data_IF_649014047936
#
_entry.id   IF_649014047936
#
_cell.length_a   1.000
_cell.length_b   1.000
_cell.length_c   1.000
_cell.angle_alpha   90.00
_cell.angle_beta   90.00
_cell.angle_gamma   90.00
#
_symmetry.space_group_name_H-M   'P 1'
#
loop_
_entity.id
_entity.type
_entity.pdbx_description
1 polymer ?
#
# COMPACT_ATOMS: atom_id res chain seq x y z
N UNK A 1 -5.49 1.38 -23.18
CA UNK A 1 -5.37 1.62 -21.74
C UNK A 1 -6.78 1.20 -21.09
N UNK A 2 -6.50 0.75 -19.56
CA UNK A 2 -7.86 0.57 -18.83
C UNK A 2 -8.01 0.87 -17.46
N UNK A 3 -9.11 1.30 -17.20
CA UNK A 3 -9.05 1.72 -16.07
C UNK A 3 -9.18 0.96 -14.55
N UNK A 4 -7.94 1.57 -14.14
CA UNK A 4 -7.56 1.18 -12.46
C UNK A 4 -7.85 2.16 -11.22
N UNK A 5 -8.06 1.84 -10.23
CA UNK A 5 -8.40 2.77 -9.02
C UNK A 5 -7.22 2.63 -8.12
N UNK A 6 -7.42 3.22 -7.31
CA UNK A 6 -6.56 3.14 -5.96
C UNK A 6 -7.24 3.34 -4.76
N UNK A 7 -7.82 2.62 -3.88
CA UNK A 7 -8.33 3.09 -2.57
C UNK A 7 -7.39 3.20 -1.39
N UNK A 8 -7.43 4.52 -0.94
CA UNK A 8 -7.10 4.18 0.83
C UNK A 8 -7.53 4.91 1.70
N UNK A 9 -7.86 3.85 2.86
CA UNK A 9 -8.98 4.48 3.74
C UNK A 9 -7.66 4.77 5.02
N UNK A 10 -8.01 5.85 5.72
CA UNK A 10 -7.43 6.37 7.06
C UNK A 10 -7.91 5.70 8.38
N UNK A 11 -7.20 4.84 9.01
CA UNK A 11 -7.41 4.50 10.29
C UNK A 11 -6.87 5.06 11.50
N UNK A 12 -5.97 5.91 11.72
CA UNK A 12 -5.27 6.71 12.71
C UNK A 12 -3.99 7.53 11.88
N UNK A 13 -3.81 8.11 12.78
CA UNK A 13 -2.18 8.99 12.30
C UNK A 13 -1.63 9.37 13.88
N UNK A 14 -0.35 8.40 14.41
CA UNK A 14 -0.07 8.00 15.46
C UNK A 14 1.39 9.49 15.19
N UNK A 15 1.79 8.95 17.15
CA UNK A 15 2.89 9.77 17.00
C UNK A 15 3.69 10.74 16.24
N UNK A 16 2.40 11.62 15.48
CA UNK A 16 2.73 12.91 14.91
C UNK A 16 3.64 14.06 15.81
N UNK A 17 4.44 14.55 15.21
CA UNK A 17 6.19 15.04 15.48
C UNK A 17 5.34 16.81 16.14
N UNK A 18 5.96 16.98 17.20
CA UNK A 18 5.47 18.16 18.06
C UNK A 18 5.70 19.42 16.83
N UNK A 19 6.22 19.24 16.42
CA UNK A 19 6.87 20.50 15.43
C UNK A 19 5.58 20.64 14.34
N UNK A 20 4.80 19.68 14.22
CA UNK A 20 3.22 20.03 13.49
C UNK A 20 1.96 20.14 14.37
N UNK A 21 2.55 20.29 15.26
CA UNK A 21 1.00 20.11 16.57
C UNK A 21 0.33 21.21 16.48
N UNK A 22 0.30 22.28 16.21
CA UNK A 22 -0.21 23.50 15.96
C UNK A 22 -0.76 24.13 14.11
N UNK A 23 -0.23 23.07 13.51
CA UNK A 23 -0.82 22.65 12.16
C UNK A 23 -1.25 22.01 11.30
N UNK A 24 -2.43 22.68 10.45
CA UNK A 24 -3.53 21.60 10.10
C UNK A 24 -2.89 20.73 8.76
N UNK A 25 -3.03 19.60 9.64
CA UNK A 25 -2.54 18.31 8.95
C UNK A 25 -3.30 17.74 7.95
N UNK A 26 -3.06 17.43 6.69
CA UNK A 26 -4.08 16.60 5.85
C UNK A 26 -2.94 15.65 4.72
N UNK A 27 -3.38 14.76 4.35
CA UNK A 27 -2.63 13.56 3.61
C UNK A 27 -3.40 13.81 1.89
N UNK A 28 -2.62 13.51 1.27
CA UNK A 28 -2.75 13.59 -0.07
C UNK A 28 -2.48 12.78 -0.86
N UNK A 29 -3.21 11.31 -1.58
CA UNK A 29 -2.55 10.37 -2.03
C UNK A 29 -2.64 10.34 -3.90
N UNK A 30 -1.23 9.88 -4.20
CA UNK A 30 -1.37 10.04 -5.85
C UNK A 30 -0.49 8.91 -6.12
N UNK A 31 -1.04 8.48 -7.39
CA UNK A 31 -0.18 7.12 -8.49
C UNK A 31 -0.49 7.91 -9.66
N UNK A 32 1.25 8.06 -10.09
CA UNK A 32 1.88 8.72 -10.87
C UNK A 32 1.32 9.98 -11.04
N UNK A 33 1.34 10.61 -12.47
CA UNK A 33 0.70 11.48 -12.52
C UNK A 33 -0.88 12.05 -11.91
N UNK A 34 -1.83 10.87 -11.81
CA UNK A 34 -3.10 10.90 -11.19
C UNK A 34 -3.40 11.00 -9.56
N UNK A 35 -4.09 12.10 -9.11
CA UNK A 35 -4.18 12.59 -8.27
C UNK A 35 -2.74 13.48 -7.67
N UNK A 36 -1.75 13.82 -8.90
CA UNK A 36 -0.92 14.98 -8.79
C UNK A 36 -1.93 16.12 -8.78
N UNK A 37 -0.96 17.12 -8.23
CA UNK A 37 -1.44 18.74 -8.24
C UNK A 37 -1.19 19.00 -9.71
N UNK A 38 -2.19 18.80 -10.48
CA UNK A 38 -1.90 19.38 -12.00
C UNK A 38 -2.80 17.80 -12.96
N UNK A 39 -3.36 16.88 -12.74
CA UNK A 39 -3.94 16.38 -13.26
C UNK A 39 -5.21 16.11 -13.47
N UNK A 40 -6.29 16.81 -14.30
CA UNK A 40 -7.46 17.10 -14.04
C UNK A 40 -8.52 16.11 -14.41
N UNK A 41 -8.36 14.76 -13.57
CA UNK A 41 -9.11 13.73 -14.53
C UNK A 41 -9.94 13.18 -13.24
N UNK A 42 -10.24 13.37 -12.04
CA UNK A 42 -11.14 12.97 -11.14
C UNK A 42 -12.14 14.23 -10.43
N UNK A 43 -13.00 13.76 -10.21
CA UNK A 43 -14.20 14.57 -9.34
C UNK A 43 -13.82 14.34 -7.70
N UNK A 44 -13.50 13.23 -7.81
CA UNK A 44 -13.30 12.84 -6.16
C UNK A 44 -12.15 13.46 -5.69
N UNK A 45 -12.29 14.18 -4.17
CA UNK A 45 -10.90 14.48 -3.76
C UNK A 45 -9.85 13.29 -3.15
N UNK A 46 -8.48 13.15 -3.66
CA UNK A 46 -7.53 12.27 -3.58
C UNK A 46 -6.85 12.72 -2.31
N UNK A 47 -7.47 13.43 -1.59
CA UNK A 47 -6.94 14.16 0.05
C UNK A 47 -7.79 14.15 0.97
N UNK A 48 -7.32 13.94 2.36
CA UNK A 48 -7.95 13.54 3.44
C UNK A 48 -8.01 15.58 4.16
N UNK A 49 -9.51 15.90 4.13
CA UNK A 49 -9.53 17.06 4.83
C UNK A 49 -8.36 17.21 6.20
N UNK A 50 -7.70 18.81 6.12
CA UNK A 50 -7.18 18.90 7.30
C UNK A 50 -8.23 19.11 8.64
N UNK A 51 -6.88 18.41 9.27
CA UNK A 51 -7.53 18.95 11.10
C UNK A 51 -6.12 18.78 11.58
N UNK A 52 -6.51 19.74 12.96
CA UNK A 52 -5.66 19.83 14.22
C UNK A 52 -5.09 18.55 14.80
N UNK A 53 -4.13 18.40 14.63
CA UNK A 53 -3.76 16.69 15.29
C UNK A 53 -4.44 16.89 17.43
N UNK A 54 -4.91 15.85 18.09
CA UNK A 54 -5.14 16.10 19.39
C UNK A 54 -3.92 15.32 19.79
N UNK A 55 -3.96 15.88 21.15
CA UNK A 55 -2.48 15.64 22.30
C UNK A 55 -3.49 14.73 23.28
N UNK A 56 -2.73 13.48 23.29
CA UNK A 56 -3.21 12.31 23.81
C UNK A 56 -2.93 12.01 25.59
N UNK A 57 -3.39 12.52 26.43
CA UNK A 57 -2.87 12.99 27.48
C UNK A 57 -1.48 12.91 28.03
N UNK A 58 -0.41 13.47 27.10
CA UNK A 58 0.64 13.87 27.09
C UNK A 58 1.66 12.74 26.95
N UNK A 59 1.31 11.62 25.76
CA UNK A 59 1.96 10.59 25.24
C UNK A 59 2.24 11.38 24.03
N UNK A 60 1.69 11.53 22.77
CA UNK A 60 1.70 11.96 21.59
C UNK A 60 0.82 12.74 21.17
N UNK A 61 1.00 13.36 19.85
CA UNK A 61 -0.04 13.97 18.77
C UNK A 61 -0.58 12.64 17.80
N UNK A 62 -2.00 12.87 18.31
CA UNK A 62 -2.29 11.67 17.30
C UNK A 62 -3.60 12.46 16.09
N UNK A 63 -4.15 11.50 15.28
CA UNK A 63 -5.53 12.09 14.46
C UNK A 63 -6.49 10.54 14.42
N UNK A 64 -6.83 10.72 15.77
CA UNK A 64 -7.84 9.48 15.42
C UNK A 64 -9.01 9.73 15.27
N UNK A 65 -9.20 9.26 13.63
CA UNK A 65 -10.84 9.02 13.13
C UNK A 65 -12.03 8.21 13.87
N UNK A 66 -11.72 8.04 14.31
CA UNK A 66 -12.73 7.42 15.45
C UNK A 66 -13.97 6.29 14.11
N UNK A 67 -14.57 6.42 14.15
CA UNK A 67 -15.97 5.69 13.11
C UNK A 67 -16.17 6.05 11.92
N UNK A 68 -15.41 7.49 12.02
CA UNK A 68 -15.73 8.30 10.20
C UNK A 68 -13.84 8.73 10.18
N UNK A 69 -13.60 7.31 9.21
CA UNK A 69 -12.62 6.81 8.62
C UNK A 69 -12.36 7.77 7.12
N UNK A 70 -11.47 8.68 7.20
CA UNK A 70 -10.87 9.46 5.60
C UNK A 70 -11.27 8.41 4.48
N UNK A 71 -11.71 8.55 3.56
CA UNK A 71 -10.90 7.52 1.97
C UNK A 71 -10.75 8.79 1.34
N UNK A 72 -9.48 8.28 0.74
CA UNK A 72 -9.22 8.94 -0.69
C UNK A 72 -9.43 7.94 -2.13
N UNK A 73 -9.86 8.06 -3.42
CA UNK A 73 -9.26 7.36 -4.62
C UNK A 73 -8.81 7.75 -5.57
N UNK A 74 -8.28 6.92 -5.92
CA UNK A 74 -7.19 7.83 -7.09
C UNK A 74 -7.78 6.98 -8.61
N UNK A 75 -8.61 7.08 -9.92
CA UNK A 75 -8.97 6.58 -10.68
C UNK A 75 -7.42 7.22 -11.53
N UNK A 76 -7.11 5.98 -12.36
CA UNK A 76 -6.27 6.29 -13.36
C UNK A 76 -6.35 5.05 -14.72
N UNK A 77 -5.64 5.80 -15.52
CA UNK A 77 -5.57 4.90 -16.97
C UNK A 77 -3.78 3.73 -16.72
N UNK A 78 -3.76 2.81 -17.10
CA UNK A 78 -2.62 2.65 -17.35
C UNK A 78 -2.79 1.12 -18.06
N UNK A 79 -2.01 0.60 -18.31
CA UNK A 79 -1.53 -0.70 -19.03
C UNK A 79 -2.36 -1.89 -18.66
N UNK A 80 -2.87 -3.14 -19.64
CA UNK A 80 -3.01 -4.06 -18.70
C UNK A 80 -1.95 -5.05 -18.31
N UNK A 81 -1.71 -4.76 -17.06
CA UNK A 81 -0.49 -5.44 -16.38
C UNK A 81 -0.71 -6.71 -15.26
N UNK A 82 -2.51 -6.89 -14.95
CA UNK A 82 -2.96 -7.80 -14.28
C UNK A 82 -1.98 -9.10 -14.14
N UNK A 83 -1.98 -9.56 -15.13
CA UNK A 83 -1.27 -11.00 -15.05
C UNK A 83 0.08 -10.91 -15.02
N UNK A 84 0.44 -9.84 -15.06
CA UNK A 84 2.10 -9.62 -14.92
C UNK A 84 2.85 -9.48 -13.19
N UNK A 85 1.52 -8.63 -12.76
CA UNK A 85 1.37 -8.61 -11.32
C UNK A 85 0.72 -9.91 -10.65
N UNK A 86 0.07 -10.30 -10.89
CA UNK A 86 -0.59 -11.65 -10.34
C UNK A 86 0.82 -12.94 -10.05
N UNK A 87 1.53 -13.20 -11.62
CA UNK A 87 2.58 -14.14 -11.82
C UNK A 87 3.60 -13.43 -10.32
N UNK A 88 4.38 -11.93 -10.48
CA UNK A 88 4.80 -11.53 -9.29
C UNK A 88 4.54 -12.01 -8.00
N UNK A 89 3.57 -11.61 -7.62
CA UNK A 89 2.91 -11.90 -6.21
C UNK A 89 2.54 -13.00 -5.80
N UNK A 90 2.53 -13.59 -6.67
CA UNK A 90 2.40 -15.39 -6.52
C UNK A 90 3.78 -16.05 -6.01
N UNK A 91 5.08 -15.41 -6.98
CA UNK A 91 6.41 -15.63 -6.60
C UNK A 91 6.78 -15.16 -5.03
N UNK A 92 6.50 -13.86 -5.10
CA UNK A 92 7.02 -13.03 -4.33
C UNK A 92 6.15 -13.70 -2.75
N UNK A 93 5.24 -14.32 -2.39
CA UNK A 93 4.49 -15.38 -1.33
C UNK A 93 5.30 -16.49 -0.84
N UNK A 94 5.63 -16.89 -2.01
CA UNK A 94 6.65 -18.35 -1.60
C UNK A 94 8.35 -17.29 -0.75
N UNK A 95 8.96 -16.05 -1.63
CA UNK A 95 9.60 -15.73 -0.88
C UNK A 95 9.47 -14.96 0.87
N UNK A 96 7.95 -14.31 0.66
CA UNK A 96 7.31 -13.71 2.21
C UNK A 96 7.54 -15.69 3.04
N UNK A 97 6.99 -16.52 2.73
CA UNK A 97 6.94 -17.60 3.68
C UNK A 97 7.96 -18.19 4.05
N UNK A 98 9.15 -17.83 3.20
CA UNK A 98 10.51 -18.50 3.32
C UNK A 98 11.16 -17.50 4.55
N UNK A 99 10.91 -16.21 4.70
CA UNK A 99 11.15 -15.48 5.54
C UNK A 99 10.69 -15.16 6.64
N UNK A 100 9.34 -15.82 7.04
CA UNK A 100 8.84 -15.96 8.13
C UNK A 100 9.72 -17.39 8.73
N UNK A 101 9.69 -18.39 7.59
CA UNK A 101 10.14 -19.59 8.16
C UNK A 101 11.70 -19.12 8.63
N UNK A 102 12.57 -18.34 8.54
CA UNK A 102 13.65 -18.38 8.39
C UNK A 102 13.87 -17.22 10.22
N UNK A 103 13.06 -16.48 10.48
CA UNK A 103 12.81 -15.95 11.49
C UNK A 103 12.43 -16.88 12.56
N UNK A 104 11.40 -17.70 12.38
CA UNK A 104 11.37 -18.97 13.24
C UNK A 104 12.29 -19.60 13.31
N UNK A 105 12.75 -20.24 12.30
CA UNK A 105 14.30 -21.08 12.73
C UNK A 105 15.65 -19.73 13.74
N UNK A 106 16.20 -19.09 13.29
CA UNK A 106 16.56 -18.19 14.21
C UNK A 106 15.78 -18.13 15.58
N UNK A 107 14.72 -18.15 15.96
CA UNK A 107 14.36 -17.93 16.92
C UNK A 107 14.44 -19.40 18.07
N UNK A 108 14.48 -20.36 17.54
CA UNK A 108 14.33 -21.73 17.88
C UNK A 108 16.02 -21.73 18.70
N UNK A 109 17.00 -21.11 18.49
CA UNK A 109 18.40 -21.04 18.73
C UNK A 109 19.45 -22.22 18.74
N UNK A 110 20.69 -21.89 19.37
CA UNK A 110 21.34 -22.62 19.12
C UNK A 110 21.36 -24.22 20.03
N UNK A 111 21.30 -25.76 19.21
CA UNK A 111 20.77 -26.61 19.90
C UNK A 111 20.01 -27.28 19.58
N UNK A 112 18.66 -26.59 18.56
CA UNK A 112 17.49 -27.49 18.13
C UNK A 112 17.86 -27.83 17.15
N UNK A 113 18.60 -28.75 16.43
CA UNK A 113 18.93 -28.92 14.75
C UNK A 113 18.06 -29.52 14.07
N UNK A 114 17.28 -30.85 14.86
CA UNK A 114 16.40 -31.34 14.35
C UNK A 114 15.24 -30.50 13.74
N UNK A 115 14.51 -29.46 14.88
CA UNK A 115 13.48 -28.84 14.75
C UNK A 115 13.94 -28.13 13.86
N UNK A 116 14.73 -27.03 13.81
CA UNK A 116 15.31 -26.68 12.20
C UNK A 116 15.28 -26.88 11.33
N UNK A 117 15.67 -28.15 11.49
CA UNK A 117 15.70 -28.61 9.85
C UNK A 117 14.33 -29.48 9.09
N UNK A 118 13.59 -29.87 10.33
CA UNK A 118 12.31 -30.23 10.30
C UNK A 118 11.18 -28.80 9.58
N UNK A 119 11.89 -28.22 10.08
CA UNK A 119 10.60 -27.05 9.39
C UNK A 119 10.87 -26.12 8.27
N UNK A 120 12.38 -26.54 7.93
CA UNK A 120 13.11 -25.66 6.60
C UNK A 120 12.82 -26.76 5.56
N UNK A 121 12.55 -28.32 6.07
CA UNK A 121 12.21 -28.93 5.08
C UNK A 121 10.80 -28.89 4.31
N UNK A 122 9.81 -28.90 5.49
CA UNK A 122 8.72 -27.83 5.25
C UNK A 122 8.66 -26.76 4.39
N UNK A 123 9.30 -26.07 4.78
CA UNK A 123 9.33 -24.21 3.95
C UNK A 123 9.88 -25.09 2.31
N UNK A 124 11.00 -25.88 2.40
CA UNK A 124 11.15 -26.54 0.79
C UNK A 124 10.07 -27.37 -0.03
N UNK A 125 9.38 -27.90 0.93
CA UNK A 125 8.44 -28.36 0.34
C UNK A 125 6.95 -27.55 -0.22
N UNK A 126 6.97 -26.67 0.46
CA UNK A 126 5.92 -25.77 0.02
C UNK A 126 5.89 -24.91 -0.96
N UNK A 127 7.87 -24.53 -0.87
CA UNK A 127 8.15 -23.50 -1.60
C UNK A 127 8.01 -24.36 -3.04
N UNK A 128 8.55 -25.75 -3.27
CA UNK A 128 8.35 -26.66 -4.49
C UNK A 128 7.10 -26.53 -4.94
N UNK A 129 6.14 -27.03 -3.86
CA UNK A 129 4.63 -26.61 -4.62
C UNK A 129 4.08 -25.35 -5.09
N UNK A 130 4.52 -24.19 -4.32
CA UNK A 130 4.16 -23.37 -5.32
C UNK A 130 4.34 -22.65 -6.30
N UNK A 131 5.53 -22.86 -6.67
CA UNK A 131 6.75 -22.91 -8.08
C UNK A 131 6.29 -23.59 -8.91
N UNK A 132 6.17 -25.07 -8.85
CA UNK A 132 5.38 -26.29 -9.74
C UNK A 132 4.25 -25.77 -10.01
N UNK A 133 3.06 -25.09 -9.05
CA UNK A 133 1.87 -24.47 -9.74
C UNK A 133 1.93 -23.25 -10.41
N UNK A 134 2.64 -22.70 -10.15
CA UNK A 134 3.08 -21.42 -11.33
C UNK A 134 3.91 -21.92 -12.45
N UNK A 135 4.24 -22.71 -12.88
CA UNK A 135 4.47 -23.43 -14.17
C UNK A 135 3.22 -23.89 -14.74
N UNK A 136 2.32 -23.83 -14.64
CA UNK A 136 0.57 -24.55 -15.19
C UNK A 136 -0.09 -23.40 -15.36
N UNK A 137 0.04 -22.54 -14.16
CA UNK A 137 -1.37 -21.06 -13.77
C UNK A 137 -1.01 -20.18 -15.17
N UNK A 138 -0.43 -20.24 -16.11
CA UNK A 138 0.24 -19.47 -17.12
C UNK A 138 -0.26 -19.72 -18.87
N UNK A 139 -0.87 -20.73 -18.94
CA UNK A 139 -1.45 -20.98 -20.45
C UNK A 139 -2.99 -20.38 -20.51
N UNK A 140 -2.83 -19.55 -19.87
CA UNK A 140 -4.20 -18.03 -20.45
C UNK A 140 -3.48 -17.51 -21.66
N UNK A 141 -4.29 -17.54 -22.63
CA UNK A 141 -4.16 -17.08 -23.77
C UNK A 141 -3.56 -15.38 -23.92
N UNK A 142 -3.28 -14.72 -23.15
CA UNK A 142 -2.81 -13.11 -22.80
C UNK A 142 -1.13 -12.57 -23.43
N UNK A 143 -0.34 -13.17 -23.16
CA UNK A 143 0.75 -12.95 -23.90
C UNK A 143 0.66 -12.77 -25.38
N UNK A 144 0.74 -11.17 -25.71
CA UNK A 144 0.43 -10.68 -26.47
C UNK A 144 1.57 -10.27 -27.59
N UNK A 145 2.87 -10.32 -26.94
CA UNK A 145 3.93 -10.07 -27.52
C UNK A 145 5.33 -10.97 -27.38
N UNK A 146 5.92 -11.28 -28.16
CA UNK A 146 7.74 -11.63 -28.29
C UNK A 146 8.00 -11.55 -26.59
N UNK A 147 8.24 -10.32 -26.74
CA UNK A 147 8.59 -10.08 -24.94
C UNK A 147 8.61 -11.08 -23.92
N UNK A 148 6.87 -11.03 -23.59
CA UNK A 148 6.04 -11.49 -23.11
C UNK A 148 6.31 -12.85 -22.58
N UNK A 149 6.75 -13.74 -23.98
CA UNK A 149 6.97 -14.91 -24.30
C UNK A 149 8.33 -15.34 -23.84
N UNK A 150 9.12 -14.69 -24.22
CA UNK A 150 10.60 -14.91 -24.10
C UNK A 150 10.77 -14.74 -22.55
N UNK A 151 10.15 -13.38 -21.48
CA UNK A 151 9.94 -13.18 -20.30
C UNK A 151 9.84 -14.52 -19.50
N UNK A 152 8.54 -15.38 -20.18
CA UNK A 152 8.29 -16.03 -19.25
C UNK A 152 9.08 -17.18 -19.32
N UNK A 153 9.22 -17.66 -20.59
CA UNK A 153 10.05 -18.55 -21.04
C UNK A 153 11.61 -18.45 -20.02
N UNK A 154 12.36 -17.62 -19.91
CA UNK A 154 13.23 -17.07 -18.58
C UNK A 154 12.72 -17.57 -17.46
N UNK A 155 12.18 -17.19 -16.47
CA UNK A 155 11.07 -17.48 -15.87
C UNK A 155 10.92 -18.62 -15.76
N UNK A 156 10.40 -19.41 -16.40
CA UNK A 156 10.45 -21.19 -16.40
C UNK A 156 11.39 -22.02 -16.26
N UNK A 157 12.73 -21.30 -16.79
CA UNK A 157 13.88 -21.65 -16.70
C UNK A 157 15.09 -21.63 -15.66
N UNK A 158 14.15 -20.26 -15.39
CA UNK A 158 14.79 -19.71 -13.61
C UNK A 158 13.72 -21.36 -12.44
N UNK A 159 12.74 -20.98 -12.87
CA UNK A 159 11.93 -21.80 -11.98
C UNK A 159 12.52 -23.09 -11.90
N UNK A 160 12.62 -24.24 -12.83
CA UNK A 160 13.20 -25.24 -13.52
C UNK A 160 14.70 -25.41 -12.14
N UNK A 161 15.64 -24.41 -12.51
CA UNK A 161 16.81 -24.35 -11.77
C UNK A 161 16.80 -24.42 -10.59
N UNK A 162 15.87 -23.31 -9.91
CA UNK A 162 15.52 -23.73 -8.40
C UNK A 162 15.00 -24.72 -8.06
N UNK A 163 13.94 -25.78 -8.75
CA UNK A 163 13.50 -26.74 -8.34
C UNK A 163 14.72 -27.57 -7.88
N UNK A 164 15.72 -27.95 -9.32
CA UNK A 164 16.72 -28.87 -9.16
C UNK A 164 17.96 -28.28 -8.38
N UNK A 165 17.91 -27.19 -8.10
CA UNK A 165 18.67 -27.01 -6.62
C UNK A 165 18.39 -27.55 -5.05
N UNK A 166 16.93 -27.64 -5.29
CA UNK A 166 16.40 -27.64 -3.93
C UNK A 166 16.39 -29.77 -4.10
N UNK A 167 16.05 -29.89 -4.91
CA UNK A 167 16.26 -31.40 -5.16
C UNK A 167 17.53 -31.89 -5.28
N UNK A 168 18.33 -31.60 -5.35
CA UNK A 168 20.23 -31.83 -5.37
C UNK A 168 20.02 -31.45 -3.62
N UNK A 169 19.63 -30.25 -3.12
CA UNK A 169 20.48 -30.26 -1.59
C UNK A 169 19.15 -31.37 -1.22
N UNK A 170 17.88 -32.06 -1.23
CA UNK A 170 17.57 -33.27 -0.20
C UNK A 170 17.92 -34.46 -0.51
N UNK A 171 18.72 -34.69 -1.41
CA UNK A 171 19.33 -35.73 -1.63
C UNK A 171 21.18 -35.59 -1.47
N UNK A 172 21.36 -35.12 -0.62
CA UNK A 172 23.02 -35.12 -0.54
C UNK A 172 23.12 -35.57 0.54
N UNK A 173 23.73 -37.11 0.39
CA UNK A 173 23.71 -38.15 1.31
C UNK A 173 25.57 -37.81 1.75
N UNK A 174 26.08 -36.45 1.73
CA UNK A 174 27.65 -35.77 2.44
C UNK A 174 27.39 -35.07 3.53
N UNK A 175 25.94 -34.82 3.86
CA UNK A 175 25.70 -33.80 5.11
C UNK A 175 25.68 -34.60 6.54
N UNK A 176 26.88 -33.89 7.08
CA UNK A 176 26.53 -34.17 8.65
C UNK A 176 25.46 -33.31 9.16
N UNK A 177 24.94 -34.46 10.82
CA UNK A 177 24.06 -34.17 11.19
C UNK A 177 24.38 -32.96 12.47
N UNK A 178 25.26 -32.83 12.78
CA UNK A 178 25.80 -31.32 13.53
C UNK A 178 26.00 -30.01 12.73
N UNK A 179 26.01 -30.20 11.45
CA UNK A 179 26.20 -28.89 10.79
C UNK A 179 24.89 -28.38 9.90
N UNK A 180 23.78 -29.49 9.82
CA UNK A 180 22.50 -29.36 8.94
C UNK A 180 21.94 -28.23 9.32
N UNK A 181 21.25 -27.60 10.53
CA UNK A 181 20.54 -26.92 10.89
C UNK A 181 21.39 -25.56 10.55
N UNK A 182 22.33 -25.21 10.58
CA UNK A 182 23.09 -24.28 9.82
C UNK A 182 23.82 -24.04 8.14
N UNK A 183 23.75 -24.92 7.81
CA UNK A 183 23.33 -25.55 6.43
C UNK A 183 22.61 -25.25 5.41
N UNK A 184 21.51 -25.43 6.30
CA UNK A 184 20.31 -25.26 5.88
C UNK A 184 19.31 -24.30 5.66
N UNK A 185 19.84 -23.38 7.01
CA UNK A 185 19.41 -22.04 7.26
C UNK A 185 19.88 -21.23 6.25
N UNK A 186 21.80 -21.36 5.59
CA UNK A 186 22.00 -20.90 4.43
C UNK A 186 21.48 -21.03 3.05
N UNK A 187 20.79 -22.26 2.89
CA UNK A 187 20.36 -22.65 1.80
C UNK A 187 19.01 -21.81 1.71
N UNK A 188 18.31 -21.80 2.63
CA UNK A 188 17.09 -21.23 2.72
C UNK A 188 16.73 -19.99 2.30
N UNK A 189 17.94 -18.74 2.78
CA UNK A 189 18.29 -17.45 2.49
C UNK A 189 18.87 -17.29 1.03
N UNK A 190 19.64 -18.49 0.37
CA UNK A 190 19.77 -18.28 -0.72
C UNK A 190 18.31 -18.66 -1.90
N UNK A 191 17.97 -19.51 -1.05
CA UNK A 191 16.76 -19.65 -2.33
C UNK A 191 15.75 -18.41 -1.72
N UNK A 192 15.45 -17.79 -0.63
CA UNK A 192 14.43 -16.98 -1.02
C UNK A 192 15.12 -15.71 -1.92
N UNK A 193 16.30 -15.56 -1.37
CA UNK A 193 16.86 -14.52 -2.14
C UNK A 193 16.55 -14.52 -3.94
N UNK A 194 16.53 -15.83 -4.57
CA UNK A 194 16.90 -16.21 -5.47
C UNK A 194 14.87 -15.99 -6.09
N UNK A 195 13.94 -16.36 -5.23
CA UNK A 195 12.65 -16.62 -5.70
C UNK A 195 12.37 -14.59 -5.34
N UNK A 196 12.56 -14.00 -4.57
CA UNK A 196 12.36 -12.50 -4.60
C UNK A 196 13.03 -12.02 -5.76
N UNK A 197 14.13 -11.97 -6.49
CA UNK A 197 14.82 -11.59 -7.42
C UNK A 197 14.07 -12.31 -8.55
N UNK A 198 13.58 -13.53 -8.58
CA UNK A 198 12.44 -13.84 -9.93
C UNK A 198 11.18 -13.32 -10.00
N UNK A 199 10.58 -12.69 -8.71
CA UNK A 199 9.49 -12.01 -8.42
C UNK A 199 9.94 -10.78 -9.29
N UNK A 200 10.61 -10.19 -9.26
CA UNK A 200 10.70 -8.57 -9.62
C UNK A 200 10.43 -9.01 -10.97
N UNK A 201 9.61 -8.26 -11.30
CA UNK A 201 9.27 -8.28 -13.22
C UNK A 201 9.37 -6.40 -13.51
N UNK A 202 10.22 -6.56 -14.27
CA UNK A 202 10.70 -4.78 -14.79
C UNK A 202 9.65 -4.60 -15.64
N UNK A 203 8.73 -5.47 -16.61
CA UNK A 203 8.17 -4.75 -17.47
C UNK A 203 6.97 -4.65 -16.50
N UNK A 204 6.41 -4.60 -15.58
CA UNK A 204 5.70 -3.57 -14.44
C UNK A 204 6.11 -1.90 -14.93
N UNK A 205 5.53 -1.72 -15.37
CA UNK A 205 5.61 0.02 -15.44
C UNK A 205 4.58 0.68 -14.66
N UNK A 206 3.98 0.30 -13.21
CA UNK A 206 3.01 1.15 -12.61
C UNK A 206 4.14 1.89 -11.60
N UNK A 207 3.66 3.20 -11.74
CA UNK A 207 4.30 3.71 -10.21
C UNK A 207 3.77 3.41 -9.24
N UNK A 208 4.45 3.94 -7.99
CA UNK A 208 4.21 3.75 -6.84
C UNK A 208 2.94 4.60 -6.09
N UNK A 209 2.38 4.00 -5.34
CA UNK A 209 1.14 4.89 -4.40
C UNK A 209 2.13 5.69 -3.60
N UNK A 210 1.87 7.46 -3.67
CA UNK A 210 2.71 8.39 -3.11
C UNK A 210 1.65 8.80 -1.91
N UNK A 211 1.41 8.90 -0.84
CA UNK A 211 1.03 9.39 0.36
C UNK A 211 1.70 10.58 0.71
N UNK A 212 1.02 11.67 1.06
CA UNK A 212 2.12 13.17 0.64
C UNK A 212 1.55 13.54 2.44
N UNK A 213 1.73 13.71 3.95
CA UNK A 213 1.39 14.34 4.39
C UNK A 213 1.59 15.91 4.45
N UNK A 214 0.43 17.16 4.56
CA UNK A 214 0.77 18.17 4.52
C UNK A 214 0.60 19.08 6.34
N UNK A 215 1.20 20.15 6.20
CA UNK A 215 1.37 20.66 7.41
C UNK A 215 0.81 22.22 6.65
N UNK A 216 0.01 22.87 6.77
CA UNK A 216 -0.43 24.08 6.48
C UNK A 216 0.01 24.51 4.74
N UNK A 217 -0.19 23.11 4.39
CA UNK A 217 -0.09 23.37 2.63
C UNK A 217 0.86 23.02 2.09
N UNK A 218 2.10 22.82 3.28
CA UNK A 218 3.54 22.37 3.02
C UNK A 218 3.71 21.01 3.02
N UNK A 219 4.50 20.33 2.16
CA UNK A 219 4.80 18.83 2.29
C UNK A 219 5.74 18.57 3.52
N UNK A 220 5.76 17.75 4.13
CA UNK A 220 6.57 17.50 5.41
C UNK A 220 6.82 15.97 5.65
N UNK A 221 5.50 15.14 5.16
CA UNK A 221 6.21 13.40 5.31
C UNK A 221 5.74 12.89 3.65
N UNK A 222 6.51 11.79 3.39
CA UNK A 222 6.09 10.69 2.45
C UNK A 222 5.89 9.71 2.65
N UNK A 223 4.94 8.74 2.28
CA UNK A 223 5.21 7.25 1.84
C UNK A 223 4.65 6.91 0.37
N UNK A 224 6.02 5.83 0.21
CA UNK A 224 6.02 5.21 -1.24
C UNK A 224 5.58 3.87 -1.06
N UNK A 225 4.75 3.41 -1.60
CA UNK A 225 3.86 1.89 -1.44
C UNK A 225 3.71 1.54 -3.05
N UNK A 226 4.60 0.35 -3.34
CA UNK A 226 4.65 -0.37 -4.91
C UNK A 226 3.12 -0.59 -4.99
N UNK A 227 2.50 -0.32 -6.01
CA UNK A 227 1.76 -0.82 -6.39
C UNK A 227 0.69 -2.13 -6.25
N UNK A 228 2.03 -3.14 -6.77
CA UNK A 228 1.91 -4.36 -6.33
C UNK A 228 1.66 -5.10 -5.07
N UNK A 229 1.90 -4.35 -4.05
CA UNK A 229 1.92 -4.62 -2.74
C UNK A 229 0.39 -5.20 -2.35
N UNK A 230 -0.24 -3.95 -2.87
CA UNK A 230 -1.55 -3.30 -2.67
C UNK A 230 -2.44 -4.01 -3.80
N UNK A 231 -2.12 -4.14 -4.97
CA UNK A 231 -3.33 -5.07 -6.10
C UNK A 231 -3.90 -6.52 -5.67
N UNK A 232 -5.49 -6.10 -6.62
CA UNK A 232 -6.11 -7.02 -6.36
C UNK A 232 -6.51 -8.06 -7.21
N UNK A 233 -6.58 -9.04 -6.79
CA UNK A 233 -7.18 -10.47 -7.80
C UNK A 233 -8.37 -11.14 -7.35
N UNK A 234 -8.68 -11.68 -7.95
CA UNK A 234 -9.92 -12.95 -7.30
C UNK A 234 -9.73 -13.68 -6.43
N UNK A 235 -7.88 -14.23 -7.14
CA UNK A 235 -7.44 -15.16 -6.74
C UNK A 235 -6.66 -14.57 -5.19
N UNK A 236 -6.72 -15.01 -3.93
CA UNK A 236 -5.94 -14.14 -2.38
C UNK A 236 -4.47 -14.54 -2.97
N UNK A 237 -3.90 -16.29 -4.03
CA UNK A 237 -2.76 -16.41 -4.13
C UNK A 237 -1.68 -15.92 -4.65
N UNK A 238 -2.74 -14.44 -5.49
CA UNK A 238 -2.48 -13.78 -6.76
C UNK A 238 -2.33 -12.18 -6.11
N UNK A 239 -3.27 -11.88 -5.13
CA UNK A 239 -3.17 -10.72 -4.24
C UNK A 239 -2.51 -10.08 -3.78
N UNK A 240 -1.78 -9.11 -3.89
CA UNK A 240 -0.45 -8.14 -3.47
C UNK A 240 -0.94 -8.39 -1.42
N UNK A 241 0.46 -8.62 -1.24
CA UNK A 241 0.84 -8.69 0.15
C UNK A 241 -0.20 -7.81 1.64
N UNK A 242 -0.41 -6.63 0.92
CA UNK A 242 -1.33 -5.63 1.85
C UNK A 242 -2.10 -4.79 1.56
N UNK A 243 -2.72 -5.75 0.51
CA UNK A 243 -4.41 -5.55 -0.45
C UNK A 243 -5.59 -5.86 0.40
N UNK A 244 -6.25 -5.19 0.81
CA UNK A 244 -7.35 -4.78 1.85
C UNK A 244 -7.07 -4.91 3.41
N UNK A 245 -5.49 -5.12 3.56
CA UNK A 245 -5.19 -5.52 4.89
C UNK A 245 -4.50 -4.12 5.52
N UNK A 246 -4.99 -3.79 6.78
CA UNK A 246 -4.32 -2.75 7.69
C UNK A 246 -2.47 -2.50 7.67
N UNK A 247 -2.21 -1.32 7.72
CA UNK A 247 -0.86 -1.57 7.84
C UNK A 247 -0.55 -0.14 9.05
N UNK A 248 0.65 -0.20 9.55
CA UNK A 248 0.77 0.86 10.39
C UNK A 248 2.15 1.04 9.43
N UNK A 249 2.44 2.52 9.34
CA UNK A 249 3.18 2.88 7.73
C UNK A 249 3.97 4.61 8.58
N UNK A 250 5.30 3.96 9.01
CA UNK A 250 6.22 5.26 9.13
C UNK A 250 6.44 6.38 8.02
N UNK A 251 6.19 7.13 8.29
CA UNK A 251 6.53 8.06 7.45
C UNK A 251 7.95 8.58 7.38
N UNK A 252 8.39 8.99 5.75
CA UNK A 252 9.51 9.12 5.58
C UNK A 252 9.63 11.26 5.57
N UNK A 253 10.53 11.60 6.17
CA UNK A 253 10.98 12.81 5.90
C UNK A 253 11.42 13.13 4.60
N UNK A 254 10.51 14.43 3.94
CA UNK A 254 10.92 14.85 2.61
C UNK A 254 12.44 14.68 1.80
N UNK A 255 12.79 15.57 3.09
CA UNK A 255 14.83 15.45 3.06
C UNK A 255 15.50 15.57 3.83
N UNK A 256 16.97 15.15 3.59
CA UNK A 256 17.90 14.79 4.00
C UNK A 256 18.33 15.90 5.39
N UNK A 257 18.00 17.17 5.02
CA UNK A 257 18.33 18.29 6.05
C UNK A 257 17.18 18.10 7.37
N UNK A 258 15.60 17.91 6.63
CA UNK A 258 14.59 17.87 7.51
C UNK A 258 15.09 16.80 8.64
N UNK A 259 15.88 15.65 8.24
CA UNK A 259 16.18 14.53 9.07
C UNK A 259 17.06 14.18 10.15
N UNK A 260 18.41 15.33 9.17
CA UNK A 260 19.01 15.29 10.39
C UNK A 260 19.44 16.66 11.28
N UNK A 261 18.04 17.42 11.13
CA UNK A 261 18.01 18.29 12.24
C UNK A 261 16.78 18.22 13.09
N UNK A 262 16.70 16.68 13.35
CA UNK A 262 15.36 16.52 14.30
C UNK A 262 15.78 15.07 14.83
N UNK A 263 15.39 14.77 16.16
CA UNK A 263 15.66 13.81 17.32
C UNK A 263 14.50 12.63 16.53
N UNK A 264 13.57 12.60 16.54
CA UNK A 264 12.78 11.62 15.31
C UNK A 264 13.10 11.51 14.13
N UNK A 265 13.44 9.85 14.30
CA UNK A 265 13.45 9.73 13.05
C UNK A 265 12.06 9.44 11.69
N UNK A 266 10.94 9.74 12.13
CA UNK A 266 9.76 10.11 11.20
C UNK A 266 9.07 11.21 11.16
N UNK A 267 7.94 11.48 10.65
CA UNK A 267 6.81 12.74 10.96
C UNK A 267 6.08 12.53 11.61
N UNK A 268 5.18 10.85 11.31
CA UNK A 268 3.98 10.33 11.88
C UNK A 268 4.02 8.88 11.40
N UNK A 269 3.19 8.36 12.11
CA UNK A 269 2.60 6.83 12.07
C UNK A 269 1.07 6.49 11.29
N UNK A 270 1.23 6.61 9.69
CA UNK A 270 -0.26 6.30 9.62
C UNK A 270 -0.44 5.04 9.27
N UNK A 271 -2.19 4.67 9.84
CA UNK A 271 -2.68 3.51 9.88
C UNK A 271 -3.67 3.25 9.00
N UNK A 272 -3.12 3.05 7.83
CA UNK A 272 -3.87 2.50 6.35
C UNK A 272 -4.44 1.20 6.17
N UNK A 273 -5.45 1.21 5.26
CA UNK A 273 -5.92 0.18 4.46
C UNK A 273 -5.96 0.82 3.01
N UNK A 274 -5.27 -0.39 2.21
CA UNK A 274 -5.11 0.45 0.67
C UNK A 274 -5.63 -1.09 -0.16
N UNK A 275 -6.02 -0.42 -1.54
CA UNK A 275 -6.44 -0.98 -2.58
C UNK A 275 -6.23 -0.88 -3.92
N UNK A 276 -5.74 -1.61 -4.93
CA UNK A 276 -5.10 -1.12 -6.05
C UNK A 276 -6.11 -2.27 -7.41
N UNK A 277 -6.57 -2.06 -8.34
CA UNK A 277 -7.47 -3.01 -9.07
C UNK A 277 -7.84 -2.12 -10.22
N UNK A 278 -8.32 -3.10 -11.12
CA UNK A 278 -9.27 -2.74 -12.36
C UNK A 278 -10.45 -2.07 -12.20
N UNK A 279 -11.12 -1.74 -12.70
CA UNK A 279 -12.92 -1.22 -12.87
C UNK A 279 -13.38 -2.32 -12.98
N UNK A 280 -14.70 -2.42 -11.95
CA UNK A 280 -15.42 -3.98 -12.29
C UNK A 280 -14.97 -4.76 -10.89
N UNK A 281 -13.90 -4.42 -10.48
CA UNK A 281 -13.41 -5.18 -8.88
C UNK A 281 -13.75 -4.14 -7.45
N UNK A 282 -14.18 -3.23 -8.19
CA UNK A 282 -14.39 -2.34 -7.06
C UNK A 282 -15.88 -2.81 -5.62
N UNK A 283 -16.18 -3.81 -6.29
CA UNK A 283 -16.89 -4.73 -5.23
C UNK A 283 -15.88 -5.18 -4.11
N UNK A 284 -15.07 -5.38 -4.56
CA UNK A 284 -14.22 -6.30 -3.58
C UNK A 284 -13.40 -5.55 -2.51
N UNK A 285 -13.33 -3.92 -2.43
CA UNK A 285 -13.35 -2.45 -1.88
C UNK A 285 -14.24 -2.98 -0.79
N UNK A 286 -15.59 -2.52 -1.09
CA UNK A 286 -16.84 -2.73 0.33
C UNK A 286 -16.79 -3.80 0.85
N UNK A 287 -16.08 -5.25 0.09
CA UNK A 287 -16.17 -6.48 1.49
C UNK A 287 -15.24 -6.13 2.25
N UNK A 288 -13.91 -5.45 1.72
CA UNK A 288 -12.95 -5.50 3.08
C UNK A 288 -13.11 -3.94 3.78
N UNK A 289 -14.34 -3.53 3.16
CA UNK A 289 -14.06 -2.25 3.75
C UNK A 289 -15.74 -2.47 5.53
N UNK A 290 -15.80 -3.81 4.99
CA UNK A 290 -17.19 -3.88 6.00
C UNK A 290 -16.50 -4.41 7.70
N UNK A 291 -17.52 -3.89 8.66
CA UNK A 291 -19.03 -3.76 8.95
C UNK A 291 -18.96 -2.16 8.03
N UNK A 292 -18.00 -1.24 7.91
CA UNK A 292 -18.20 0.45 7.83
C UNK A 292 -19.48 0.06 6.33
N UNK A 293 -19.76 1.68 6.08
CA UNK A 293 -20.50 1.95 4.81
C UNK A 293 -19.86 3.11 4.12
N UNK A 294 -19.05 3.48 3.20
CA UNK A 294 -18.82 4.01 2.27
C UNK A 294 -19.71 5.42 2.34
N UNK A 295 -19.31 6.72 2.75
CA UNK A 295 -20.44 7.32 2.59
C UNK A 295 -19.50 8.60 2.11
N UNK A 296 -19.82 8.98 0.90
CA UNK A 296 -19.64 10.30 0.05
C UNK A 296 -20.14 11.80 1.15
N UNK A 297 -19.15 12.92 0.86
CA UNK A 297 -19.51 14.13 1.53
C UNK A 297 -19.25 15.17 0.81
N UNK A 298 -20.31 15.62 0.75
CA UNK A 298 -20.38 16.92 0.36
C UNK A 298 -19.71 18.13 0.87
N UNK A 299 -18.56 19.23 0.47
CA UNK A 299 -17.91 19.97 1.18
C UNK A 299 -18.40 22.08 0.71
N UNK A 300 -18.86 22.29 1.92
CA UNK A 300 -19.32 23.15 1.36
C UNK A 300 -18.22 25.05 2.17
N UNK A 301 -17.73 25.29 1.78
CA UNK A 301 -16.93 26.36 2.88
C UNK A 301 -17.87 27.76 3.08
N UNK A 302 -18.22 28.06 4.27
CA UNK A 302 -18.54 29.56 4.46
C UNK A 302 -17.46 30.35 4.81
N UNK A 303 -16.97 31.28 4.00
CA UNK A 303 -16.54 32.66 4.29
C UNK A 303 -16.97 34.22 4.50
N UNK A 304 -16.10 34.36 5.98
CA UNK A 304 -16.71 35.86 6.23
C UNK A 304 -15.50 36.40 6.33
N UNK A 305 -15.73 37.73 5.96
CA UNK A 305 -14.95 38.95 6.02
C UNK A 305 -15.16 40.28 6.94
N UNK A 306 -13.56 40.11 7.63
CA UNK A 306 -13.46 40.75 8.42
C UNK A 306 -12.33 42.27 8.42
N UNK A 307 -13.21 43.47 8.36
CA UNK A 307 -12.05 44.83 8.02
C UNK A 307 -11.35 44.92 8.78
N UNK A 308 -9.97 45.63 8.69
CA UNK A 308 -9.12 45.95 8.67
C UNK A 308 -8.99 46.96 10.19
N UNK A 309 -9.84 47.61 9.75
CA UNK A 309 -10.18 48.99 10.76
C UNK A 309 -11.01 48.41 11.89
N UNK A 310 -12.31 47.30 11.70
CA UNK A 310 -12.93 47.11 12.59
C UNK A 310 -12.77 45.35 13.09
N UNK A 311 -12.93 45.58 14.93
CA UNK A 311 -13.18 44.46 15.72
C UNK A 311 -14.18 43.54 14.76
N UNK A 312 -15.15 43.99 14.72
CA UNK A 312 -16.37 43.21 14.02
C UNK A 312 -16.18 42.44 13.08
N UNK A 313 -16.56 41.22 12.88
CA UNK A 313 -16.88 40.35 11.11
C UNK A 313 -18.19 41.20 10.72
N UNK A 314 -17.94 41.06 9.21
CA UNK A 314 -19.32 41.36 8.43
C UNK A 314 -20.26 40.51 8.24
N UNK A 315 -21.09 40.28 8.59
CA UNK A 315 -22.60 39.00 8.55
C UNK A 315 -22.44 38.57 6.98
N UNK A 316 -22.11 39.58 5.94
CA UNK A 316 -22.02 38.67 4.44
C UNK A 316 -21.00 37.13 4.23
N UNK A 317 -21.96 36.18 4.32
CA UNK A 317 -21.22 35.18 4.34
C UNK A 317 -21.51 34.48 2.61
N UNK A 318 -20.75 34.40 2.75
CA UNK A 318 -20.36 33.05 1.17
C UNK A 318 -19.98 31.97 1.32
N UNK A 319 -20.94 31.31 0.65
CA UNK A 319 -20.55 29.66 0.91
C UNK A 319 -19.82 29.49 -1.16
N UNK A 320 -18.94 28.71 -0.92
CA UNK A 320 -18.14 28.50 -1.89
C UNK A 320 -17.33 27.33 -1.88
N UNK A 321 -16.60 26.48 -2.84
CA UNK A 321 -15.64 25.67 -2.81
C UNK A 321 -14.32 25.92 -2.04
N UNK A 322 -13.20 24.75 -1.62
CA UNK A 322 -12.32 25.38 -0.86
C UNK A 322 -10.93 26.15 -1.71
N UNK A 323 -11.43 26.35 -3.12
CA UNK A 323 -10.70 26.96 -3.89
C UNK A 323 -11.04 28.81 -3.94
N UNK A 324 -12.36 28.91 -3.46
CA UNK A 324 -13.51 29.95 -3.21
C UNK A 324 -13.89 30.53 -4.76
N UNK A 325 -13.82 29.14 -5.62
CA UNK A 325 -13.67 29.58 -7.21
C UNK A 325 -15.30 29.56 -7.74
N UNK A 326 -16.13 28.73 -7.22
CA UNK A 326 -17.83 28.58 -7.19
C UNK A 326 -18.45 28.78 -6.41
N UNK A 327 -19.60 29.27 -6.77
CA UNK A 327 -20.57 30.05 -5.23
C UNK A 327 -21.29 28.33 -5.26
N UNK A 328 -21.58 28.30 -4.25
CA UNK A 328 -22.28 26.37 -3.19
C UNK A 328 -23.59 26.88 -2.47
N UNK A 329 -24.24 28.37 -2.85
CA UNK A 329 -24.86 28.71 -1.60
C UNK A 329 -26.51 27.82 -1.89
N UNK A 330 -26.66 27.61 -3.04
CA UNK A 330 -27.54 26.67 -2.95
C UNK A 330 -27.83 25.68 -2.30
N UNK A 331 -26.41 24.85 -2.13
CA UNK A 331 -26.45 23.68 -2.19
C UNK A 331 -26.60 23.27 -0.65
N UNK A 332 -26.45 24.34 -0.01
CA UNK A 332 -26.49 24.66 1.99
C UNK A 332 -28.02 24.71 2.31
N UNK A 333 -29.12 24.36 1.28
CA UNK A 333 -30.40 23.70 1.87
C UNK A 333 -31.10 22.91 1.23
N UNK A 334 -30.87 22.95 -0.43
CA UNK A 334 -30.94 21.61 -1.78
C UNK A 334 -29.96 20.92 -1.67
N UNK A 335 -30.62 19.17 -1.97
CA UNK A 335 -29.32 18.53 -2.19
C UNK A 335 -29.45 18.72 -3.75
N UNK A 336 -27.59 18.29 -4.27
CA UNK A 336 -27.63 18.15 -5.27
C UNK A 336 -28.18 17.17 -6.06
N UNK A 337 -28.05 17.00 -7.45
CA UNK A 337 -29.04 16.31 -8.61
C UNK A 337 -28.67 14.75 -8.07
N UNK A 338 -29.35 13.36 -7.82
CA UNK A 338 -29.00 12.58 -7.10
C UNK A 338 -28.67 11.92 -5.45
N UNK A 339 -28.50 13.47 -5.06
CA UNK A 339 -28.15 13.49 -3.41
C UNK A 339 -29.50 13.52 -2.39
N UNK A 340 -29.02 12.72 -1.44
CA UNK A 340 -30.43 13.31 -0.16
C UNK A 340 -28.81 13.06 0.87
N UNK A 341 -29.24 14.59 1.47
CA UNK A 341 -28.78 14.22 2.94
C UNK A 341 -29.32 13.20 3.78
N UNK A 342 -28.58 12.98 4.27
CA UNK A 342 -28.61 12.18 5.78
C UNK A 342 -28.78 13.07 7.00
N UNK A 343 -30.57 13.04 7.05
CA UNK A 343 -31.30 13.62 8.26
C UNK A 343 -30.44 13.48 9.85
#
# INVERSE_FOLDING_TARGET
MHRYTVYCSFFACNLINPLFASDEISFLVSMGEYGSTGAALSRNRNSVLGALPLHDDGKYFSMPWGNHKPMADVPGLWENVDARIERSNAIMKAAIMLDELLKAARRLGDGKNDEVSSLAMEALEHMQSMLDRLQDHHKSAYTKNELDVCWENARKKCIAKILKEIDGFKFDETQLFDEMGEKVVRFLQRMRESVERLAKDNQISLPSILIKMLASGRVVGYIKVPAEEVFFSENEALCGQWCGRMRALPMKWPTLADRNNRSEDFPAVLHLRMWFGRRGYDWSWKEYSQPAEIKPYFEIFSYQRKPRMSSAWKDETHYTNEKNTEDLAEFTSNSPYGWNYMV
#
